data_IF_183292885933
#
_entry.id   IF_183292885933
#
_cell.length_a   1.000
_cell.length_b   1.000
_cell.length_c   1.000
_cell.angle_alpha   90.00
_cell.angle_beta   90.00
_cell.angle_gamma   90.00
#
_symmetry.space_group_name_H-M   'P 1'
#
loop_
_entity.id
_entity.type
_entity.pdbx_description
1 polymer ?
#
# COMPACT_ATOMS: atom_id res chain seq x y z
N UNK A 1 12.92 -23.81 -69.41
CA UNK A 1 12.48 -25.16 -69.00
C UNK A 1 11.25 -25.51 -68.01
N UNK A 2 10.40 -25.96 -68.18
CA UNK A 2 8.89 -26.36 -67.20
C UNK A 2 9.21 -28.31 -67.59
N UNK A 3 9.36 -28.56 -66.52
CA UNK A 3 8.48 -30.06 -66.25
C UNK A 3 7.72 -29.68 -65.36
N UNK A 4 6.23 -30.44 -65.52
CA UNK A 4 5.21 -31.61 -65.56
C UNK A 4 4.78 -32.44 -64.14
N UNK A 5 3.61 -32.48 -64.19
CA UNK A 5 3.42 -33.66 -63.58
C UNK A 5 2.46 -33.54 -61.78
N UNK A 6 1.77 -33.51 -61.48
CA UNK A 6 0.99 -34.70 -61.56
C UNK A 6 -0.57 -33.89 -61.27
N UNK A 7 -1.67 -34.39 -61.91
CA UNK A 7 -2.77 -34.33 -61.43
C UNK A 7 -3.89 -35.68 -61.28
N UNK A 8 -4.39 -35.71 -59.85
CA UNK A 8 -5.41 -36.56 -59.73
C UNK A 8 -6.62 -36.01 -58.79
N UNK A 9 -8.14 -36.36 -59.59
CA UNK A 9 -9.27 -35.98 -59.23
C UNK A 9 -9.38 -37.03 -58.53
N UNK A 10 -10.46 -36.69 -57.17
CA UNK A 10 -11.45 -37.54 -56.95
C UNK A 10 -12.46 -36.69 -56.08
N UNK A 11 -13.60 -36.68 -56.39
CA UNK A 11 -14.54 -36.13 -55.81
C UNK A 11 -15.78 -37.12 -55.15
N UNK A 12 -16.57 -37.13 -54.22
CA UNK A 12 -17.18 -36.30 -52.83
C UNK A 12 -17.27 -37.36 -52.08
N UNK A 13 -17.87 -36.84 -50.78
CA UNK A 13 -18.83 -37.31 -49.76
C UNK A 13 -19.33 -36.31 -48.98
N UNK A 14 -20.64 -35.83 -49.38
CA UNK A 14 -21.13 -34.08 -48.45
C UNK A 14 -22.58 -35.83 -47.92
N UNK A 15 -22.04 -35.95 -46.79
CA UNK A 15 -23.38 -36.57 -45.52
C UNK A 15 -23.44 -34.86 -44.72
N UNK A 16 -24.54 -33.66 -44.18
CA UNK A 16 -25.29 -33.81 -44.05
C UNK A 16 -25.78 -34.19 -42.57
N UNK A 17 -25.10 -33.91 -41.53
CA UNK A 17 -26.31 -33.82 -40.14
C UNK A 17 -26.74 -32.56 -39.35
N UNK A 18 -28.00 -32.91 -39.98
CA UNK A 18 -28.74 -31.70 -39.47
C UNK A 18 -29.45 -32.22 -37.93
N UNK A 19 -29.66 -31.20 -37.20
CA UNK A 19 -30.34 -30.97 -35.88
C UNK A 19 -30.34 -32.35 -35.02
N UNK A 20 -29.80 -31.84 -33.79
CA UNK A 20 -30.80 -32.26 -32.90
C UNK A 20 -31.02 -30.77 -31.37
N UNK A 21 -31.74 -30.08 -31.84
CA UNK A 21 -32.03 -29.18 -31.05
C UNK A 21 -32.46 -29.83 -29.00
N UNK A 22 -32.04 -29.30 -28.28
CA UNK A 22 -32.48 -29.11 -27.04
C UNK A 22 -31.95 -28.54 -26.19
N UNK A 23 -32.91 -27.39 -25.33
CA UNK A 23 -32.24 -26.49 -24.35
C UNK A 23 -31.62 -26.71 -23.22
N UNK A 24 -30.68 -25.93 -22.63
CA UNK A 24 -30.51 -25.83 -21.14
C UNK A 24 -29.47 -24.55 -20.93
N UNK A 25 -29.63 -23.32 -21.55
CA UNK A 25 -29.22 -22.39 -20.04
C UNK A 25 -28.05 -22.47 -19.28
N UNK A 26 -27.40 -21.59 -19.47
CA UNK A 26 -26.34 -21.60 -18.95
C UNK A 26 -25.20 -20.26 -19.17
N UNK A 27 -25.40 -19.27 -18.37
CA UNK A 27 -24.44 -18.10 -18.62
C UNK A 27 -23.06 -18.31 -18.40
N UNK A 28 -21.79 -18.32 -18.88
CA UNK A 28 -20.55 -18.45 -18.48
C UNK A 28 -20.61 -16.58 -17.55
N UNK A 29 -20.86 -16.52 -16.20
CA UNK A 29 -20.13 -15.72 -15.61
C UNK A 29 -18.85 -15.14 -15.64
N UNK A 30 -18.16 -13.60 -15.54
CA UNK A 30 -17.14 -13.46 -15.38
C UNK A 30 -16.88 -14.02 -14.28
N UNK A 31 -15.39 -14.64 -13.45
CA UNK A 31 -14.79 -15.34 -12.72
C UNK A 31 -14.84 -14.01 -11.45
N UNK A 32 -15.90 -14.68 -10.60
CA UNK A 32 -15.76 -13.72 -9.21
C UNK A 32 -14.48 -14.41 -8.46
N UNK A 33 -13.68 -13.29 -8.11
CA UNK A 33 -12.83 -13.69 -6.64
C UNK A 33 -13.74 -14.34 -5.47
N UNK A 34 -12.96 -15.51 -5.31
CA UNK A 34 -13.67 -15.89 -4.22
C UNK A 34 -13.09 -15.83 -2.78
N UNK A 35 -13.34 -14.83 -2.51
CA UNK A 35 -12.18 -14.87 -0.83
C UNK A 35 -12.75 -16.34 -0.04
N UNK A 36 -11.58 -16.98 0.02
CA UNK A 36 -11.50 -17.65 0.35
C UNK A 36 -12.08 -17.47 2.20
N UNK A 37 -13.07 -18.72 2.75
CA UNK A 37 -13.36 -17.93 4.29
C UNK A 37 -11.66 -18.55 5.08
N UNK A 38 -12.30 -17.70 6.10
CA UNK A 38 -10.76 -17.77 6.83
C UNK A 38 -11.79 -18.75 8.31
N UNK A 39 -10.42 -19.47 8.78
CA UNK A 39 -10.78 -20.93 9.16
C UNK A 39 -11.13 -20.70 10.19
N UNK A 40 -12.23 -21.01 10.75
CA UNK A 40 -13.08 -21.43 12.10
C UNK A 40 -14.45 -19.94 12.55
N UNK A 41 -14.68 -19.62 11.49
CA UNK A 41 -15.42 -18.19 11.71
C UNK A 41 -17.25 -18.91 10.92
N UNK A 42 -17.89 -18.25 11.63
CA UNK A 42 -19.69 -18.19 11.28
C UNK A 42 -19.76 -16.86 9.56
N UNK A 43 -20.09 -17.49 8.82
CA UNK A 43 -20.02 -16.41 7.37
C UNK A 43 -22.00 -16.06 7.60
N UNK A 44 -21.79 -14.56 8.31
CA UNK A 44 -23.25 -13.89 7.08
C UNK A 44 -23.21 -13.05 6.14
N UNK A 45 -23.58 -13.96 5.26
CA UNK A 45 -24.01 -13.40 3.68
C UNK A 45 -25.08 -12.63 3.54
N UNK A 46 -25.43 -11.43 3.52
CA UNK A 46 -26.69 -10.79 2.83
C UNK A 46 -26.31 -10.46 1.39
N UNK A 47 -25.62 -10.68 0.77
CA UNK A 47 -24.53 -9.89 -0.64
C UNK A 47 -25.90 -9.77 -1.59
N UNK A 48 -26.27 -8.50 -2.15
CA UNK A 48 -26.91 -8.17 -2.89
C UNK A 48 -26.21 -7.89 -4.54
N UNK A 49 -26.52 -9.61 -4.84
CA UNK A 49 -26.21 -9.60 -6.73
C UNK A 49 -26.63 -8.71 -7.42
N UNK A 50 -28.17 -7.79 -7.84
CA UNK A 50 -28.64 -7.10 -8.17
C UNK A 50 -28.09 -5.71 -8.48
N UNK A 51 -26.89 -5.52 -7.19
CA UNK A 51 -26.32 -3.90 -7.27
C UNK A 51 -25.51 -3.72 -8.08
N UNK A 52 -25.80 -2.34 -9.10
CA UNK A 52 -24.91 -1.92 -9.88
C UNK A 52 -23.32 -1.96 -9.81
N UNK A 53 -23.37 -2.59 -11.25
CA UNK A 53 -21.35 -2.50 -10.99
C UNK A 53 -20.83 -1.94 -11.97
N UNK A 54 -21.23 -0.56 -12.21
CA UNK A 54 -21.14 0.65 -12.69
C UNK A 54 -21.73 1.56 -11.69
N UNK A 55 -20.98 2.86 -11.44
CA UNK A 55 -21.70 4.22 -11.04
C UNK A 55 -21.51 5.09 -12.44
N UNK A 56 -22.29 5.85 -12.93
CA UNK A 56 -22.50 6.89 -13.70
C UNK A 56 -21.91 8.37 -13.53
N UNK A 57 -21.89 8.59 -12.19
CA UNK A 57 -21.26 10.24 -11.79
C UNK A 57 -19.95 10.00 -10.91
N UNK A 58 -19.24 10.84 -11.42
CA UNK A 58 -17.82 11.14 -10.08
C UNK A 58 -18.02 11.68 -8.95
N UNK A 59 -19.10 12.34 -9.06
CA UNK A 59 -19.67 13.61 -7.88
C UNK A 59 -20.37 13.09 -6.49
N UNK A 60 -19.12 12.28 -5.78
CA UNK A 60 -19.37 11.95 -4.27
C UNK A 60 -20.31 13.22 -3.77
N UNK A 61 -21.66 13.05 -3.11
CA UNK A 61 -22.36 14.20 -1.95
C UNK A 61 -22.09 13.52 -1.11
N UNK A 62 -22.32 12.27 -0.45
CA UNK A 62 -21.87 11.27 1.28
C UNK A 62 -20.94 10.59 0.51
N UNK A 63 -20.14 10.92 1.70
CA UNK A 63 -19.05 9.09 1.75
C UNK A 63 -19.06 8.93 2.95
N UNK A 64 -18.85 7.18 3.65
CA UNK A 64 -18.50 6.91 4.99
C UNK A 64 -17.81 5.55 4.69
N UNK A 65 -16.76 5.44 5.64
CA UNK A 65 -15.64 4.40 5.73
C UNK A 65 -15.68 4.15 7.35
N UNK A 66 -16.05 2.47 7.20
CA UNK A 66 -15.22 2.48 8.97
C UNK A 66 -13.87 1.62 8.63
N UNK A 67 -12.77 1.19 8.65
CA UNK A 67 -11.38 0.33 8.04
C UNK A 67 -10.69 0.04 9.37
N UNK A 68 -10.10 -0.81 9.43
CA UNK A 68 -8.94 -1.21 10.88
C UNK A 68 -7.74 -1.35 10.23
N UNK A 69 -7.15 -0.87 10.39
CA UNK A 69 -5.59 -0.60 10.06
C UNK A 69 -4.37 -0.74 11.12
N UNK A 70 -4.50 -2.38 11.63
CA UNK A 70 -3.72 -2.75 12.86
C UNK A 70 -2.13 -2.18 12.51
N UNK A 71 -1.37 -1.95 11.58
CA UNK A 71 0.10 -2.03 11.32
C UNK A 71 0.54 -0.41 10.99
N UNK A 72 -1.00 0.58 10.65
CA UNK A 72 -0.67 2.08 10.69
C UNK A 72 -0.08 2.60 11.86
N UNK A 73 -0.50 2.63 12.96
CA UNK A 73 0.00 3.19 14.55
C UNK A 73 0.82 2.25 15.29
N UNK A 74 1.69 2.76 15.77
CA UNK A 74 2.48 1.51 16.65
C UNK A 74 2.57 2.50 17.73
N UNK A 75 1.36 1.77 18.89
CA UNK A 75 0.95 2.27 20.32
C UNK A 75 0.75 0.78 20.87
N UNK A 76 0.44 0.70 21.86
CA UNK A 76 -0.04 -0.20 22.78
C UNK A 76 -1.50 -0.41 22.28
N UNK A 77 -2.45 -1.36 22.12
CA UNK A 77 -3.42 -1.55 21.78
C UNK A 77 -4.61 -0.29 23.28
N UNK A 78 -3.98 -0.77 24.18
CA UNK A 78 -4.79 0.18 24.95
C UNK A 78 -4.66 1.39 25.25
N UNK A 79 -3.32 2.29 24.67
CA UNK A 79 -3.19 3.06 25.51
C UNK A 79 -3.58 4.33 23.96
N UNK A 80 -3.54 4.16 22.67
CA UNK A 80 -4.10 4.40 21.81
C UNK A 80 -5.50 4.92 20.78
N UNK A 81 -6.04 3.78 21.42
CA UNK A 81 -7.62 3.52 21.09
C UNK A 81 -7.07 2.53 19.82
N UNK A 82 -8.58 2.05 19.42
CA UNK A 82 -8.75 1.32 18.53
C UNK A 82 -7.97 1.36 17.34
N UNK A 83 -7.47 0.56 16.22
CA UNK A 83 -7.20 0.27 14.97
C UNK A 83 -8.15 1.24 14.47
N UNK A 84 -9.24 1.28 14.46
CA UNK A 84 -10.21 1.45 13.88
C UNK A 84 -10.94 2.27 13.36
N UNK A 85 -10.49 3.40 12.33
CA UNK A 85 -10.60 5.01 11.46
C UNK A 85 -11.95 5.00 10.66
N UNK A 86 -12.57 5.60 11.72
CA UNK A 86 -14.56 5.85 10.92
C UNK A 86 -14.21 7.54 10.09
N UNK A 87 -14.10 7.44 9.32
CA UNK A 87 -14.01 8.41 8.29
C UNK A 87 -15.88 8.70 7.48
N UNK A 88 -16.33 10.00 7.72
CA UNK A 88 -17.84 9.98 7.12
C UNK A 88 -17.81 11.98 6.36
N UNK A 89 -18.39 11.73 5.73
CA UNK A 89 -18.94 13.00 4.53
C UNK A 89 -20.22 13.46 4.71
N UNK A 90 -20.76 14.41 5.01
CA UNK A 90 -22.31 14.69 4.89
C UNK A 90 -22.46 16.21 4.95
N UNK A 91 -23.39 16.72 4.53
CA UNK A 91 -24.17 17.83 5.09
C UNK A 91 -24.38 18.29 6.41
N UNK A 92 -23.48 19.18 7.06
CA UNK A 92 -23.54 19.39 8.39
C UNK A 92 -25.31 20.49 8.90
N UNK A 93 -25.81 21.22 9.64
CA UNK A 93 -26.63 21.40 10.00
C UNK A 93 -26.96 22.70 8.90
N UNK A 94 -25.77 22.81 8.49
CA UNK A 94 -25.81 24.51 7.45
C UNK A 94 -26.50 24.24 6.20
N UNK A 95 -26.21 22.76 5.93
CA UNK A 95 -26.41 21.95 4.45
C UNK A 95 -24.42 22.34 3.90
N UNK A 96 -23.69 22.69 4.20
CA UNK A 96 -22.19 22.27 4.54
C UNK A 96 -21.64 21.28 4.07
N UNK A 97 -21.40 20.41 2.66
CA UNK A 97 -20.45 19.42 2.88
C UNK A 97 -19.08 19.22 3.72
N UNK A 98 -19.55 18.23 4.94
CA UNK A 98 -18.31 18.52 5.58
C UNK A 98 -17.98 17.24 6.06
N UNK A 99 -16.35 16.57 6.30
CA UNK A 99 -15.87 15.84 6.82
C UNK A 99 -15.56 15.68 8.08
N UNK A 100 -15.80 14.49 8.50
CA UNK A 100 -15.47 14.17 9.75
C UNK A 100 -14.78 12.99 10.02
N UNK A 101 -14.06 12.87 10.88
CA UNK A 101 -12.67 11.70 11.68
C UNK A 101 -13.60 11.85 12.78
N UNK A 102 -13.87 10.47 13.34
CA UNK A 102 -14.74 10.19 14.77
C UNK A 102 -13.76 9.81 16.12
N UNK A 103 -12.93 9.40 15.42
CA UNK A 103 -11.80 8.84 16.77
C UNK A 103 -11.21 10.18 17.78
N UNK A 104 -10.64 11.40 16.55
CA UNK A 104 -10.04 12.58 17.25
C UNK A 104 -11.24 13.99 17.18
N UNK A 105 -12.42 13.32 16.54
CA UNK A 105 -13.57 14.32 16.85
C UNK A 105 -13.10 14.90 15.81
N UNK A 106 -12.29 15.09 14.55
CA UNK A 106 -12.21 16.32 14.00
C UNK A 106 -13.44 16.29 12.74
N UNK A 107 -13.00 17.74 12.17
CA UNK A 107 -14.05 17.97 11.18
C UNK A 107 -13.94 19.16 10.54
N UNK A 108 -14.12 19.12 9.30
CA UNK A 108 -13.92 20.29 8.38
C UNK A 108 -14.36 20.63 7.04
N UNK A 109 -15.30 21.87 6.59
CA UNK A 109 -15.28 21.23 5.10
C UNK A 109 -14.92 20.99 4.41
N UNK A 110 -15.38 20.18 3.31
CA UNK A 110 -14.86 19.05 2.47
C UNK A 110 -14.83 20.08 1.43
N UNK A 111 -13.85 19.65 0.61
CA UNK A 111 -13.54 20.71 -0.84
C UNK A 111 -13.73 19.42 -1.83
N UNK A 112 -13.33 19.81 -3.38
CA UNK A 112 -13.30 19.09 -4.41
C UNK A 112 -12.11 18.13 -4.00
N UNK A 113 -10.97 18.82 -4.11
CA UNK A 113 -9.56 17.94 -4.04
C UNK A 113 -9.71 16.69 -2.98
N UNK A 114 -10.44 16.69 -1.93
CA UNK A 114 -10.94 15.52 -0.70
C UNK A 114 -11.50 14.18 -1.92
N UNK A 115 -12.77 15.12 -2.71
CA UNK A 115 -13.68 13.73 -3.34
C UNK A 115 -12.91 13.86 -4.48
N UNK A 116 -12.33 14.38 -5.06
CA UNK A 116 -11.65 13.37 -6.17
C UNK A 116 -10.74 12.73 -5.88
N UNK A 117 -10.07 12.89 -4.75
CA UNK A 117 -9.53 11.72 -4.73
C UNK A 117 -9.63 10.86 -3.84
N UNK A 118 -10.95 10.92 -3.17
CA UNK A 118 -11.80 9.63 -2.77
C UNK A 118 -11.81 9.15 -4.43
N UNK A 119 -12.67 9.37 -5.10
CA UNK A 119 -12.81 8.86 -6.45
C UNK A 119 -12.07 8.31 -6.87
N UNK A 120 -10.61 9.03 -7.07
CA UNK A 120 -9.63 8.06 -7.44
C UNK A 120 -9.21 6.82 -6.63
N UNK A 121 -9.57 6.47 -5.66
CA UNK A 121 -8.78 5.16 -5.04
C UNK A 121 -10.60 4.19 -5.47
N UNK A 122 -11.63 4.59 -5.17
CA UNK A 122 -12.48 4.11 -5.61
C UNK A 122 -12.73 3.36 -7.48
N UNK A 123 -11.70 4.01 -8.50
CA UNK A 123 -11.70 3.90 -9.69
C UNK A 123 -10.26 3.11 -9.73
N UNK A 124 -9.18 3.23 -9.15
CA UNK A 124 -7.52 2.61 -8.97
C UNK A 124 -7.80 1.34 -8.73
N UNK A 125 -8.93 0.63 -7.66
CA UNK A 125 -9.35 -0.18 -6.89
C UNK A 125 -10.39 -1.15 -7.11
N UNK A 126 -11.05 -0.52 -8.39
CA UNK A 126 -12.18 -0.81 -9.10
C UNK A 126 -13.48 -1.25 -7.95
N UNK A 127 -13.58 -0.30 -6.73
CA UNK A 127 -14.16 -0.85 -5.68
C UNK A 127 -15.91 -0.76 -5.98
N UNK A 128 -16.10 -0.41 -7.07
CA UNK A 128 -17.51 -0.52 -7.74
C UNK A 128 -18.33 -2.17 -8.29
N UNK A 129 -16.77 -3.12 -7.96
CA UNK A 129 -17.09 -4.26 -8.40
C UNK A 129 -17.90 -4.85 -7.49
N UNK A 130 -17.08 -4.53 -5.77
CA UNK A 130 -17.88 -5.04 -4.68
C UNK A 130 -19.40 -4.13 -4.30
N UNK A 131 -19.89 -3.13 -5.48
CA UNK A 131 -21.27 -2.79 -4.95
C UNK A 131 -21.94 -4.37 -4.65
N UNK A 132 -23.01 -3.80 -3.67
CA UNK A 132 -24.03 -4.76 -2.51
C UNK A 132 -23.56 -5.60 -2.34
N UNK A 133 -22.26 -6.11 -1.73
CA UNK A 133 -21.66 -7.12 -1.00
C UNK A 133 -21.76 -7.10 0.23
N UNK A 134 -22.24 -7.66 0.96
CA UNK A 134 -22.13 -7.76 2.59
C UNK A 134 -21.76 -9.65 2.88
N UNK A 135 -20.29 -9.82 3.43
CA UNK A 135 -20.26 -10.97 3.94
C UNK A 135 -19.40 -10.46 5.06
N UNK A 136 -19.64 -11.24 6.23
CA UNK A 136 -19.12 -11.21 7.35
C UNK A 136 -18.96 -12.14 8.28
N UNK A 137 -17.66 -12.34 8.45
CA UNK A 137 -17.26 -13.43 9.66
C UNK A 137 -17.23 -13.69 11.02
N UNK A 138 -18.20 -14.00 11.93
CA UNK A 138 -18.31 -14.01 13.12
C UNK A 138 -16.83 -14.33 13.59
N UNK A 139 -16.62 -14.62 14.64
CA UNK A 139 -15.72 -15.38 15.61
C UNK A 139 -14.01 -15.29 14.95
N UNK A 140 -13.66 -14.73 14.38
CA UNK A 140 -12.42 -14.34 14.06
C UNK A 140 -11.54 -13.30 14.43
N UNK A 141 -10.28 -13.27 14.91
CA UNK A 141 -9.52 -12.33 15.23
C UNK A 141 -10.12 -11.27 15.04
N UNK A 142 -10.82 -9.90 15.85
CA UNK A 142 -10.89 -8.41 15.48
C UNK A 142 -9.73 -7.74 14.36
N UNK A 143 -8.76 -8.17 14.39
CA UNK A 143 -7.87 -7.79 13.47
C UNK A 143 -8.42 -8.29 11.94
N UNK A 144 -9.04 -9.10 11.66
CA UNK A 144 -9.38 -9.85 10.50
C UNK A 144 -10.83 -9.76 10.40
N UNK A 145 -11.70 -9.64 11.45
CA UNK A 145 -13.01 -9.92 11.91
C UNK A 145 -14.31 -8.31 11.88
N UNK A 146 -13.33 -7.49 12.19
CA UNK A 146 -13.87 -6.38 12.08
C UNK A 146 -14.37 -5.90 10.72
N UNK A 147 -15.88 -5.54 10.71
CA UNK A 147 -16.41 -4.75 9.52
C UNK A 147 -15.58 -3.72 8.75
N UNK A 148 -15.24 -4.52 7.98
CA UNK A 148 -15.26 -2.88 7.06
C UNK A 148 -16.40 -2.45 6.23
N UNK A 149 -16.85 -1.60 6.28
CA UNK A 149 -17.98 -0.42 6.04
C UNK A 149 -17.43 0.38 4.64
N UNK A 150 -18.22 0.30 4.02
CA UNK A 150 -17.61 1.44 2.59
C UNK A 150 -19.37 1.69 2.29
N UNK A 151 -19.28 3.07 1.89
CA UNK A 151 -20.31 3.91 1.18
C UNK A 151 -19.81 5.09 0.47
N UNK A 152 -20.47 5.11 -0.71
CA UNK A 152 -20.59 6.27 -1.63
C UNK A 152 -21.94 6.83 -2.20
N UNK A 153 -22.55 7.50 -1.73
CA UNK A 153 -23.54 8.48 -2.80
C UNK A 153 -23.42 9.23 -3.82
N UNK A 154 -23.98 9.50 -4.63
CA UNK A 154 -23.56 10.22 -5.91
C UNK A 154 -24.48 11.07 -5.88
N UNK A 155 -24.59 12.92 -6.90
CA UNK A 155 -24.97 13.52 -7.14
C UNK A 155 -26.13 13.30 -7.96
N UNK A 156 -26.33 11.79 -8.86
CA UNK A 156 -27.12 11.51 -9.59
C UNK A 156 -28.37 10.50 -8.71
N UNK A 157 -27.90 10.33 -7.17
CA UNK A 157 -28.87 9.53 -6.37
C UNK A 157 -28.22 7.93 -6.50
N UNK A 158 -27.36 7.74 -6.99
CA UNK A 158 -26.62 6.26 -7.50
C UNK A 158 -25.39 6.43 -5.89
N UNK A 159 -25.65 4.66 -5.59
CA UNK A 159 -25.08 4.35 -4.18
C UNK A 159 -23.96 3.21 -4.78
N UNK A 160 -22.85 2.97 -4.32
CA UNK A 160 -21.62 2.26 -3.94
C UNK A 160 -21.98 1.88 -2.38
N UNK A 161 -21.98 0.81 -2.26
CA UNK A 161 -21.71 0.18 -1.23
C UNK A 161 -21.58 -1.02 -0.46
N UNK A 162 -20.61 -1.20 0.24
CA UNK A 162 -20.37 -2.85 0.82
C UNK A 162 -20.23 -2.99 2.07
N UNK A 163 -19.80 -4.50 2.59
CA UNK A 163 -19.72 -4.36 4.03
C UNK A 163 -19.29 -5.68 3.85
N UNK A 164 -17.76 -5.62 4.15
CA UNK A 164 -16.56 -6.84 4.22
C UNK A 164 -15.89 -7.01 5.36
N UNK A 165 -15.21 -8.39 5.52
CA UNK A 165 -14.10 -8.47 6.39
C UNK A 165 -13.41 -7.93 6.39
N UNK A 166 -12.51 -7.68 7.63
CA UNK A 166 -11.33 -6.88 7.68
C UNK A 166 -9.99 -7.46 6.61
N UNK A 167 -9.86 -6.56 5.56
CA UNK A 167 -8.13 -7.19 5.29
C UNK A 167 -6.92 -5.92 6.18
N UNK A 168 -6.51 -6.32 6.64
CA UNK A 168 -5.24 -5.69 7.33
C UNK A 168 -4.44 -5.05 6.34
N UNK A 169 -4.48 -5.51 5.84
CA UNK A 169 -3.10 -5.44 4.65
C UNK A 169 -3.70 -4.61 3.62
N UNK A 170 -5.33 -4.53 3.19
CA UNK A 170 -5.79 -3.68 1.53
C UNK A 170 -5.18 -2.37 1.40
N UNK A 171 -4.41 -2.29 0.26
CA UNK A 171 -4.08 -1.50 -0.21
C UNK A 171 -5.13 -0.71 -0.45
N UNK A 172 -6.22 -0.19 -0.40
CA UNK A 172 -7.37 0.58 -1.17
C UNK A 172 -8.00 0.72 0.47
N UNK A 173 -8.04 -0.04 1.87
CA UNK A 173 -8.35 1.09 3.02
C UNK A 173 -7.16 1.77 3.29
N UNK A 174 -5.75 1.61 3.13
CA UNK A 174 -4.79 2.38 3.54
C UNK A 174 -4.59 4.03 2.64
N UNK A 175 -4.78 3.73 1.23
CA UNK A 175 -5.19 4.48 0.70
C UNK A 175 -6.24 5.54 0.62
N UNK A 176 -7.49 5.16 1.66
CA UNK A 176 -8.56 5.94 1.70
C UNK A 176 -8.01 6.81 3.06
N UNK A 177 -7.38 5.71 3.80
CA UNK A 177 -7.18 6.27 5.21
C UNK A 177 -6.03 7.38 4.59
N UNK A 178 -5.43 7.72 3.86
CA UNK A 178 -3.56 8.54 3.48
C UNK A 178 -5.15 9.40 2.77
N UNK A 179 -5.53 9.78 2.08
CA UNK A 179 -6.46 11.01 1.41
C UNK A 179 -6.73 11.51 2.70
N UNK A 180 -7.64 11.39 3.65
CA UNK A 180 -8.27 11.53 4.52
C UNK A 180 -6.90 12.63 5.68
N UNK A 181 -6.02 11.53 6.08
CA UNK A 181 -5.02 12.30 6.86
C UNK A 181 -4.35 12.72 6.17
N UNK A 182 -3.97 12.66 4.69
CA UNK A 182 -3.47 14.35 4.74
C UNK A 182 -4.28 15.10 4.27
N UNK A 183 -5.35 15.29 3.82
CA UNK A 183 -6.40 16.25 3.90
C UNK A 183 -6.49 17.15 4.89
N UNK A 184 -6.64 16.41 5.90
CA UNK A 184 -6.62 16.48 7.55
C UNK A 184 -4.99 17.66 8.03
N UNK A 185 -4.41 16.81 7.64
CA UNK A 185 -2.71 17.31 8.21
C UNK A 185 -2.33 18.72 7.04
N UNK A 186 -3.05 18.65 5.95
CA UNK A 186 -3.00 20.11 5.19
C UNK A 186 -3.90 21.11 5.68
N UNK A 187 -5.16 21.01 7.11
CA UNK A 187 -5.59 21.68 7.81
C UNK A 187 -5.34 22.19 9.00
N UNK A 188 -4.04 21.60 9.48
CA UNK A 188 -3.47 21.49 10.85
C UNK A 188 -3.86 20.55 11.64
N UNK A 189 -4.81 19.28 11.04
CA UNK A 189 -5.23 18.13 11.97
C UNK A 189 -4.31 16.98 11.59
N UNK A 190 -2.98 17.20 12.29
CA UNK A 190 -1.74 16.57 12.10
C UNK A 190 -2.29 14.72 12.81
N UNK A 191 -3.21 14.97 14.37
CA UNK A 191 -3.54 13.89 15.41
C UNK A 191 -4.12 12.48 14.51
N UNK A 192 -4.40 12.77 13.25
CA UNK A 192 -4.48 11.08 12.05
C UNK A 192 -3.28 10.64 11.59
N UNK A 193 -2.08 11.71 11.60
CA UNK A 193 -0.70 10.78 11.32
C UNK A 193 -0.26 10.09 12.13
N UNK A 194 0.22 8.75 12.36
CA UNK A 194 0.85 8.29 13.37
C UNK A 194 1.69 9.39 13.93
N UNK A 195 2.59 9.57 15.12
CA UNK A 195 3.81 10.13 15.46
C UNK A 195 4.44 10.48 14.37
N UNK A 196 5.37 11.66 14.17
CA UNK A 196 6.46 11.74 13.33
C UNK A 196 7.17 10.70 13.96
N UNK A 197 7.96 9.55 13.62
CA UNK A 197 9.22 9.30 14.80
C UNK A 197 10.26 9.87 14.82
N UNK A 198 10.53 10.95 15.65
CA UNK A 198 11.67 11.66 15.89
C UNK A 198 13.03 11.24 16.72
N UNK A 199 13.08 9.88 17.05
CA UNK A 199 14.34 9.03 17.39
C UNK A 199 15.48 9.54 16.29
N UNK A 200 16.48 9.83 16.82
CA UNK A 200 17.90 10.01 15.84
C UNK A 200 18.43 9.25 15.29
N UNK A 201 18.92 9.19 13.95
CA UNK A 201 20.03 8.29 13.63
C UNK A 201 20.99 8.22 14.41
N UNK A 202 21.93 7.03 14.27
CA UNK A 202 22.97 6.83 15.47
C UNK A 202 24.24 5.88 14.56
N UNK A 203 23.53 5.15 13.95
CA UNK A 203 24.32 4.50 12.43
C UNK A 203 23.71 4.44 11.38
N UNK A 204 24.23 4.61 10.20
CA UNK A 204 23.62 4.28 8.56
C UNK A 204 24.85 3.83 7.79
N UNK A 205 24.00 3.24 6.81
CA UNK A 205 24.48 2.71 5.93
C UNK A 205 23.79 2.69 4.58
N UNK A 206 24.13 2.62 3.45
CA UNK A 206 23.45 2.82 2.39
C UNK A 206 24.63 2.29 0.60
N UNK A 207 23.71 1.14 0.67
CA UNK A 207 24.54 1.05 -1.10
C UNK A 207 23.15 1.11 -2.20
N UNK A 208 24.05 1.54 -3.01
CA UNK A 208 22.57 2.13 -4.28
C UNK A 208 23.65 1.44 -5.56
N UNK A 209 23.37 0.45 -6.58
CA UNK A 209 24.11 -0.01 -7.77
C UNK A 209 22.65 0.03 -8.97
N UNK A 210 22.54 1.14 -9.83
CA UNK A 210 21.82 1.52 -11.08
C UNK A 210 22.36 0.95 -12.32
N UNK A 211 22.02 -0.10 -12.78
CA UNK A 211 22.42 -0.54 -14.22
C UNK A 211 23.54 -1.12 -13.80
N UNK A 212 23.92 -1.82 -12.90
CA UNK A 212 25.18 -2.53 -12.95
C UNK A 212 26.72 -1.61 -12.32
N UNK A 213 26.08 -0.36 -11.97
CA UNK A 213 27.49 0.78 -11.40
C UNK A 213 26.91 1.11 -9.99
N UNK A 214 28.02 1.03 -9.28
CA UNK A 214 27.86 1.36 -8.04
C UNK A 214 27.76 3.16 -8.21
N UNK A 215 26.80 3.39 -7.17
CA UNK A 215 26.70 4.81 -6.99
C UNK A 215 26.57 5.70 -5.94
N UNK A 216 26.60 4.55 -4.99
CA UNK A 216 26.82 4.92 -3.98
C UNK A 216 27.58 4.01 -2.90
N UNK A 217 28.06 3.32 -1.93
CA UNK A 217 28.70 2.58 -1.21
C UNK A 217 29.32 3.59 -0.15
N UNK A 218 27.97 3.73 1.01
CA UNK A 218 28.48 4.61 2.32
C UNK A 218 28.22 3.43 3.49
N UNK A 219 29.26 3.68 4.50
CA UNK A 219 28.83 2.80 6.02
C UNK A 219 29.66 4.00 6.88
N UNK A 220 28.78 4.32 7.91
CA UNK A 220 29.19 4.69 8.93
C UNK A 220 30.33 3.65 9.72
N UNK A 221 30.14 2.45 9.81
CA UNK A 221 30.80 1.72 10.07
C UNK A 221 32.30 0.90 9.41
N UNK A 222 32.37 1.71 8.10
CA UNK A 222 33.38 0.89 7.25
C UNK A 222 35.05 1.10 7.65
N UNK A 223 35.56 1.08 8.38
CA UNK A 223 36.83 0.56 8.36
C UNK A 223 37.58 0.25 7.44
N UNK A 224 38.98 0.88 7.46
CA UNK A 224 39.94 0.65 6.21
C UNK A 224 40.76 -0.93 7.03
N UNK A 225 41.79 -1.44 6.09
CA UNK A 225 42.64 -2.41 7.04
C UNK A 225 43.11 -2.40 8.24
N UNK A 226 43.62 -0.82 8.45
CA UNK A 226 44.26 -0.62 9.82
C UNK A 226 43.11 -0.63 10.93
N UNK A 227 41.35 -0.24 10.54
CA UNK A 227 40.78 -0.48 11.64
C UNK A 227 40.21 1.09 11.74
N UNK A 228 40.64 2.49 11.03
CA UNK A 228 40.24 3.43 11.23
C UNK A 228 38.73 3.61 10.34
N UNK A 229 38.38 4.59 10.67
CA UNK A 229 36.81 4.77 10.14
C UNK A 229 37.51 5.51 8.32
N UNK A 230 36.83 5.07 7.28
CA UNK A 230 36.66 5.06 5.96
C UNK A 230 36.49 6.89 6.30
N UNK A 231 35.58 7.27 6.60
CA UNK A 231 35.23 8.80 6.59
C UNK A 231 35.12 9.90 7.51
N UNK A 232 35.58 10.97 7.30
CA UNK A 232 35.24 11.68 8.59
C UNK A 232 34.09 12.71 8.38
N UNK A 233 32.97 12.30 9.29
CA UNK A 233 31.90 12.51 9.63
C UNK A 233 31.76 13.96 9.73
N UNK A 234 30.90 15.25 9.25
CA UNK A 234 30.54 16.26 10.05
C UNK A 234 29.95 16.35 11.74
N UNK A 235 29.88 16.95 12.14
CA UNK A 235 29.62 17.13 13.59
C UNK A 235 27.53 16.78 13.40
N UNK A 236 27.35 17.62 12.57
CA UNK A 236 25.87 17.39 12.62
C UNK A 236 25.50 16.83 11.11
N UNK A 237 26.08 15.34 10.95
CA UNK A 237 25.97 14.35 10.00
C UNK A 237 24.58 13.30 10.33
N UNK A 238 24.55 13.16 11.42
CA UNK A 238 22.93 12.00 12.05
C UNK A 238 21.61 13.04 12.00
N UNK A 239 22.56 14.12 12.42
CA UNK A 239 20.74 15.62 12.60
C UNK A 239 20.71 15.78 11.20
N UNK A 240 21.44 15.76 9.90
CA UNK A 240 21.42 15.48 8.31
C UNK A 240 20.91 14.72 7.76
N UNK A 241 21.58 13.70 8.27
CA UNK A 241 20.72 12.05 7.72
C UNK A 241 19.18 12.15 8.33
N UNK A 242 18.77 12.33 9.75
CA UNK A 242 17.72 12.32 10.38
C UNK A 242 16.46 12.87 9.51
N UNK A 243 16.86 14.02 9.33
CA UNK A 243 16.25 14.99 8.34
C UNK A 243 15.80 14.91 7.00
N UNK A 244 17.05 14.08 6.21
CA UNK A 244 16.71 13.64 5.12
C UNK A 244 15.60 12.15 5.48
N UNK A 245 15.70 11.18 6.33
CA UNK A 245 15.01 10.44 6.12
C UNK A 245 13.55 10.14 7.48
N UNK A 246 13.21 11.21 7.72
CA UNK A 246 12.15 12.07 8.23
C UNK A 246 11.36 12.62 7.05
N UNK A 247 12.06 13.52 6.16
CA UNK A 247 11.40 14.17 4.83
C UNK A 247 10.39 12.94 4.39
N UNK A 248 11.01 11.71 3.93
CA UNK A 248 10.16 10.61 3.48
C UNK A 248 9.95 9.86 4.13
N UNK A 249 9.17 10.08 5.11
CA UNK A 249 8.52 8.79 6.15
C UNK A 249 8.73 7.57 6.26
N UNK A 250 10.19 7.31 5.84
CA UNK A 250 10.96 6.00 5.83
C UNK A 250 10.19 5.13 6.74
N UNK A 251 10.34 5.12 8.34
CA UNK A 251 9.80 4.68 9.61
C UNK A 251 8.49 4.28 9.64
N UNK A 252 7.11 4.95 8.79
CA UNK A 252 6.42 4.47 8.45
C UNK A 252 5.62 3.65 7.24
N UNK A 253 6.58 3.75 6.51
CA UNK A 253 6.22 3.07 5.04
C UNK A 253 7.50 1.45 5.40
N UNK A 254 8.04 1.37 6.46
CA UNK A 254 8.87 0.11 6.43
C UNK A 254 8.63 -0.52 7.99
N UNK A 255 8.50 -1.94 8.32
CA UNK A 255 8.27 -2.47 9.29
C UNK A 255 9.62 -2.51 9.74
N UNK A 256 9.85 -2.60 11.32
CA UNK A 256 11.37 -2.51 12.09
C UNK A 256 11.73 -3.88 12.37
N UNK A 257 13.13 -4.17 12.41
CA UNK A 257 13.44 -5.32 13.37
C UNK A 257 13.03 -4.95 14.58
N UNK A 258 12.83 -5.40 15.36
CA UNK A 258 12.82 -5.27 16.80
C UNK A 258 14.26 -6.33 17.23
N UNK A 259 14.46 -5.55 18.91
CA UNK A 259 15.33 -7.15 19.45
C UNK A 259 14.64 -7.29 20.62
N UNK A 260 14.05 -8.55 20.59
CA UNK A 260 13.54 -9.25 21.67
C UNK A 260 14.42 -9.59 22.46
N UNK A 261 14.51 -8.89 23.85
CA UNK A 261 15.12 -9.25 25.12
C UNK A 261 14.77 -9.85 25.56
N UNK A 262 13.67 -11.04 25.92
CA UNK A 262 13.20 -12.49 26.16
C UNK A 262 13.78 -13.44 25.60
N UNK A 263 13.58 -13.37 23.95
CA UNK A 263 14.27 -14.61 23.06
C UNK A 263 15.61 -14.28 23.00
N UNK A 264 16.28 -13.37 23.21
CA UNK A 264 17.91 -12.78 22.62
C UNK A 264 18.46 -12.98 21.45
N UNK A 265 17.43 -13.09 20.43
CA UNK A 265 17.49 -12.74 19.13
C UNK A 265 16.44 -11.64 18.75
N UNK A 266 16.78 -11.33 17.36
CA UNK A 266 16.04 -10.80 16.72
C UNK A 266 15.13 -11.15 15.79
N UNK A 267 13.25 -10.53 16.45
CA UNK A 267 12.47 -10.68 15.85
C UNK A 267 12.50 -9.72 14.76
N UNK A 268 12.54 -10.44 13.52
CA UNK A 268 12.19 -10.13 11.93
C UNK A 268 11.04 -10.31 11.60
N UNK A 269 10.55 -9.16 11.20
CA UNK A 269 8.69 -9.32 10.57
C UNK A 269 7.45 -9.88 11.46
N UNK A 270 6.99 -9.16 12.03
CA UNK A 270 5.72 -9.65 12.35
C UNK A 270 4.51 -9.51 11.37
N UNK A 271 4.69 -8.38 10.54
CA UNK A 271 3.62 -7.93 9.31
C UNK A 271 4.51 -7.67 7.78
N UNK A 272 3.75 -8.08 7.01
CA UNK A 272 3.41 -7.89 5.75
C UNK A 272 4.93 -7.65 5.08
N UNK A 273 4.42 -7.64 3.49
CA UNK A 273 5.57 -7.24 2.57
C UNK A 273 5.00 -5.87 2.30
N UNK A 274 6.61 -4.51 2.72
CA UNK A 274 6.85 -3.19 2.39
C UNK A 274 7.18 -2.58 1.31
N UNK A 275 7.34 -2.32 0.16
CA UNK A 275 7.82 -1.84 -0.85
C UNK A 275 8.11 -0.42 -0.79
N UNK A 276 8.61 0.67 -1.64
CA UNK A 276 8.50 1.87 -1.94
C UNK A 276 7.40 1.70 -2.98
N UNK A 277 6.61 2.55 -3.63
CA UNK A 277 5.89 2.45 -4.94
C UNK A 277 4.70 1.81 -4.83
N UNK A 278 3.91 2.27 -5.68
CA UNK A 278 2.49 1.59 -5.87
C UNK A 278 2.27 0.29 -5.68
N UNK A 279 1.93 -0.13 -4.89
CA UNK A 279 1.95 -1.82 -4.34
C UNK A 279 0.98 -2.25 -6.28
N UNK A 280 1.53 -3.12 -6.79
CA UNK A 280 0.98 -3.70 -7.93
C UNK A 280 0.48 -5.11 -7.64
N UNK A 281 -0.56 -5.35 -7.21
CA UNK A 281 -1.07 -6.46 -7.74
C UNK A 281 -0.11 -8.09 -7.86
N UNK A 282 0.82 -7.51 -8.58
CA UNK A 282 1.55 -8.01 -9.41
C UNK A 282 3.10 -8.55 -8.35
N UNK A 283 2.90 -9.26 -7.02
CA UNK A 283 4.47 -9.79 -6.77
C UNK A 283 4.87 -10.54 -7.73
N UNK A 284 4.62 -10.63 -8.87
CA UNK A 284 5.43 -10.89 -10.22
C UNK A 284 6.50 -10.51 -10.99
N UNK A 285 6.54 -9.21 -10.88
CA UNK A 285 7.72 -8.10 -10.64
C UNK A 285 8.98 -9.25 -10.40
N UNK A 286 9.92 -9.16 -11.63
CA UNK A 286 11.28 -9.87 -11.35
C UNK A 286 12.15 -9.25 -10.84
N UNK A 287 13.05 -9.54 -9.84
CA UNK A 287 13.95 -8.87 -9.12
C UNK A 287 14.97 -8.18 -10.52
N UNK A 288 15.72 -6.66 -10.38
CA UNK A 288 16.27 -6.44 -11.89
C UNK A 288 17.53 -7.55 -11.35
N UNK A 289 18.18 -7.84 -12.50
CA UNK A 289 19.48 -8.23 -12.36
C UNK A 289 20.94 -7.29 -12.21
N UNK A 290 20.12 -5.88 -12.27
CA UNK A 290 21.52 -4.77 -12.44
C UNK A 290 20.90 -3.78 -11.28
N UNK A 291 20.00 -3.39 -10.70
CA UNK A 291 19.59 -2.62 -9.86
C UNK A 291 19.68 -3.07 -8.47
N UNK A 292 20.30 -2.48 -7.51
CA UNK A 292 19.74 -2.90 -6.38
C UNK A 292 20.25 -1.56 -5.17
N UNK A 293 19.06 -2.03 -3.67
CA UNK A 293 19.32 -1.00 -2.38
C UNK A 293 19.28 -1.81 -1.63
N UNK A 294 20.41 -1.14 -0.76
CA UNK A 294 20.52 -1.60 0.64
C UNK A 294 20.44 -0.25 1.59
N UNK A 295 19.72 -0.04 2.25
CA UNK A 295 19.43 0.98 3.77
C UNK A 295 19.40 0.59 4.56
N UNK A 296 20.26 1.11 5.68
CA UNK A 296 20.55 0.42 7.23
C UNK A 296 20.32 1.51 8.11
N UNK A 297 19.42 2.12 9.14
CA UNK A 297 19.58 2.55 10.50
C UNK A 297 19.56 2.21 11.56
N UNK A 298 20.02 2.58 12.37
CA UNK A 298 19.85 2.47 13.87
C UNK A 298 19.56 3.81 14.66
N UNK A 299 19.11 3.75 15.75
CA UNK A 299 17.95 5.02 16.21
C UNK A 299 18.68 5.20 17.74
N UNK A 300 18.66 6.57 18.28
CA UNK A 300 19.26 6.73 19.72
C UNK A 300 17.80 5.93 20.77
N UNK A 301 16.87 5.79 19.92
CA UNK A 301 16.01 4.59 21.28
C UNK A 301 16.56 3.43 21.16
N UNK A 302 17.17 2.58 20.18
CA UNK A 302 17.81 0.95 19.98
C UNK A 302 16.35 0.77 18.69
N UNK A 303 15.81 1.39 17.74
CA UNK A 303 15.40 1.04 16.93
C UNK A 303 16.35 1.08 15.82
N UNK A 304 15.59 -0.01 14.94
CA UNK A 304 16.58 -0.28 13.68
C UNK A 304 15.80 -0.47 12.22
N UNK A 305 16.47 0.26 11.24
CA UNK A 305 15.44 0.38 10.12
C UNK A 305 16.48 -0.32 9.05
N UNK A 306 15.65 -1.24 7.93
CA UNK A 306 16.58 -2.14 6.88
C UNK A 306 15.72 -1.84 5.67
N UNK A 307 15.92 -1.56 4.65
CA UNK A 307 15.66 -1.49 3.24
C UNK A 307 16.78 -2.61 2.44
N UNK A 308 15.99 -3.83 1.93
CA UNK A 308 16.70 -4.63 0.77
C UNK A 308 16.04 -4.85 -0.46
N UNK A 309 16.21 -4.13 -1.48
CA UNK A 309 15.49 -4.26 -3.03
C UNK A 309 15.95 -4.50 -4.09
N UNK A 310 16.00 -4.99 -5.06
CA UNK A 310 15.82 -4.72 -6.45
C UNK A 310 14.80 -4.98 -7.26
N UNK A 311 13.49 -4.21 -6.81
CA UNK A 311 12.45 -4.25 -7.64
C UNK A 311 12.63 -3.24 -8.39
N UNK A 312 12.13 -2.48 -9.64
CA UNK A 312 12.72 -1.77 -10.12
C UNK A 312 11.51 -0.31 -9.76
N UNK A 313 9.97 -0.62 -9.99
CA UNK A 313 9.38 -0.29 -9.23
C UNK A 313 9.81 0.58 -8.10
N UNK A 314 10.49 -0.20 -6.80
CA UNK A 314 10.83 0.01 -5.47
C UNK A 314 11.51 1.48 -5.49
N UNK A 315 13.06 0.58 -6.21
CA UNK A 315 14.19 1.87 -6.31
C UNK A 315 13.13 3.21 -7.28
N UNK A 316 12.54 3.22 -8.20
CA UNK A 316 12.16 4.11 -8.97
C UNK A 316 11.68 5.10 -8.11
N UNK A 317 10.81 4.40 -7.13
CA UNK A 317 9.78 5.03 -5.88
C UNK A 317 10.84 5.71 -5.01
N UNK A 318 12.03 5.67 -4.45
CA UNK A 318 12.71 6.14 -3.79
C UNK A 318 13.75 6.48 -4.52
N UNK A 319 13.33 7.02 -5.80
CA UNK A 319 14.61 8.13 -6.26
C UNK A 319 14.65 9.49 -5.60
N UNK A 320 13.81 9.60 -5.34
CA UNK A 320 13.71 11.63 -4.82
C UNK A 320 14.78 11.39 -3.58
N UNK A 321 14.50 10.32 -2.54
CA UNK A 321 15.06 10.45 -1.42
C UNK A 321 16.82 9.85 -1.99
N UNK A 322 16.90 8.81 -2.31
CA UNK A 322 18.27 8.19 -2.78
C UNK A 322 19.13 9.72 -3.47
N UNK A 323 18.57 10.06 -4.19
CA UNK A 323 19.17 11.05 -4.99
C UNK A 323 19.72 12.18 -3.84
N UNK A 324 18.78 12.28 -3.31
CA UNK A 324 19.09 13.71 -1.69
C UNK A 324 20.02 12.98 -0.53
N UNK A 325 20.50 11.85 -0.42
CA UNK A 325 21.23 11.00 0.48
C UNK A 325 22.36 10.45 -0.05
N UNK A 326 22.01 10.36 -1.24
CA UNK A 326 23.25 10.16 -2.29
C UNK A 326 24.44 11.72 -3.01
N UNK A 327 24.09 12.58 -2.79
CA UNK A 327 23.96 13.86 -2.99
C UNK A 327 25.06 14.38 -1.60
N UNK A 328 23.84 13.97 -0.65
CA UNK A 328 24.71 14.45 1.24
C UNK A 328 25.59 13.83 1.33
N UNK A 329 26.66 12.07 1.15
CA UNK A 329 26.87 11.41 1.56
C UNK A 329 28.62 11.96 0.22
N UNK A 330 28.19 12.31 -0.92
CA UNK A 330 29.05 12.78 -2.07
C UNK A 330 29.82 13.99 -1.46
N UNK A 331 29.07 14.51 -0.59
CA UNK A 331 29.78 16.13 -0.14
C UNK A 331 30.47 15.88 1.02
N UNK A 332 30.57 14.72 1.67
CA UNK A 332 32.03 14.37 2.99
C UNK A 332 33.15 13.73 2.35
N UNK A 333 33.90 14.52 3.13
CA UNK A 333 35.42 14.41 3.01
C UNK A 333 35.90 13.29 3.19
N UNK A 334 36.13 12.13 1.82
CA UNK A 334 36.74 11.02 2.09
C UNK A 334 38.04 11.15 2.79
N UNK A 335 38.67 10.08 4.06
CA UNK A 335 40.37 9.83 4.13
C UNK A 335 41.07 8.66 2.73
N UNK A 336 41.75 10.13 2.16
CA UNK A 336 42.44 9.13 1.40
C UNK A 336 44.41 9.32 2.17
N UNK A 337 44.44 8.36 2.90
CA UNK A 337 45.37 7.95 3.15
C UNK A 337 46.02 7.47 1.98
N UNK A 338 47.75 8.35 1.80
CA UNK A 338 48.39 8.27 0.36
C UNK A 338 49.66 6.88 1.19
#
# INVERSE_FOLDING_TARGET
MSRMTAMAIIIPVLISMVLSACASSGASKPEDVIDEPIEGGIITNKTNPDAPKEIGSDNIVSFYTNISLPNRWKGDREGRGSHDFEFEIKPDESGTLTAYEHISCASHPADDELLQSLQKVIRDYKLVSRNGKYSITAGIDPEFGSPCEFSATYDTGEELKFTIDNEPYSEWECDIYDVFAKWFSDKGIDALYPDKYTAKATRFGITVYENGEEKCDFSTVLKNTDGEYVYTLPDDYYEKVTKILAKYDLVFRYEYSVYNFSSGVYDNHENGYFGFGDQRPDYSEPDSEDDYVDIYVEYDDGGRFGIETQKKSEIEAMQPMLTELIEYHNSIERRIDS
#
